data_IF_293612684558
#
_entry.id   IF_293612684558
#
_cell.length_a   1.000
_cell.length_b   1.000
_cell.length_c   1.000
_cell.angle_alpha   90.00
_cell.angle_beta   90.00
_cell.angle_gamma   90.00
#
_symmetry.space_group_name_H-M   'P 1'
#
loop_
_entity.id
_entity.type
_entity.pdbx_description
1 polymer ?
#
# COMPACT_ATOMS: atom_id res chain seq x y z
N UNK A 1 58.54 -10.15 -17.15
CA UNK A 1 58.33 -8.88 -15.93
C UNK A 1 58.19 -7.89 -16.40
N UNK A 2 57.10 -7.35 -16.56
CA UNK A 2 56.88 -6.10 -15.86
C UNK A 2 54.98 -5.54 -15.58
N UNK A 3 54.48 -5.64 -15.04
CA UNK A 3 53.37 -5.00 -14.18
C UNK A 3 52.16 -5.16 -15.47
N UNK A 4 51.20 -6.02 -14.92
CA UNK A 4 50.23 -5.73 -13.64
C UNK A 4 49.42 -4.40 -14.38
N UNK A 5 48.27 -4.88 -14.71
CA UNK A 5 47.26 -3.96 -15.39
C UNK A 5 46.23 -4.80 -15.35
N UNK A 6 45.61 -5.36 -14.67
CA UNK A 6 44.34 -5.29 -13.60
C UNK A 6 43.80 -4.93 -13.84
N UNK A 7 42.29 -5.27 -13.99
CA UNK A 7 41.01 -4.94 -13.38
C UNK A 7 40.29 -3.65 -13.71
N UNK A 8 39.78 -3.41 -14.25
CA UNK A 8 38.35 -2.54 -14.00
C UNK A 8 37.36 -3.53 -14.15
N UNK A 9 36.76 -4.07 -14.35
CA UNK A 9 35.40 -4.61 -14.24
C UNK A 9 34.35 -4.18 -13.72
N UNK A 10 32.94 -4.03 -14.15
CA UNK A 10 31.85 -3.54 -13.75
C UNK A 10 31.19 -2.58 -13.88
N UNK A 11 30.48 -2.14 -14.40
CA UNK A 11 29.36 -1.78 -14.71
C UNK A 11 28.68 -0.68 -13.13
N UNK A 12 28.81 0.55 -12.91
CA UNK A 12 27.90 1.27 -12.17
C UNK A 12 25.97 1.06 -12.61
N UNK A 13 25.69 0.67 -11.97
CA UNK A 13 24.65 0.28 -12.07
C UNK A 13 23.82 1.11 -11.05
N UNK A 14 23.63 2.59 -11.35
CA UNK A 14 22.60 3.13 -9.96
C UNK A 14 21.82 2.32 -9.02
N UNK A 15 21.82 2.09 -8.19
CA UNK A 15 20.27 1.69 -7.57
C UNK A 15 19.90 2.75 -6.78
N UNK A 16 18.53 2.42 -7.63
CA UNK A 16 17.56 3.92 -7.31
C UNK A 16 16.58 3.33 -6.38
N UNK A 17 17.12 3.69 -5.53
CA UNK A 17 16.52 3.23 -4.37
C UNK A 17 14.58 4.00 -4.53
N UNK A 18 13.59 2.99 -4.52
CA UNK A 18 12.62 3.66 -4.54
C UNK A 18 12.05 3.56 -3.27
N UNK A 19 12.00 4.06 -2.31
CA UNK A 19 10.96 5.05 -1.14
C UNK A 19 9.53 4.16 -1.28
N UNK A 20 8.82 3.22 -0.98
CA UNK A 20 7.42 3.34 -1.19
C UNK A 20 6.83 3.95 -0.18
N UNK A 21 6.13 5.00 -0.08
CA UNK A 21 5.06 5.41 0.91
C UNK A 21 4.46 4.46 1.68
N UNK A 22 5.12 4.25 2.93
CA UNK A 22 4.10 3.11 3.81
C UNK A 22 2.42 3.57 4.00
N UNK A 23 1.34 2.51 3.84
CA UNK A 23 -0.01 3.17 4.11
C UNK A 23 -0.12 3.27 4.79
N UNK A 24 -1.16 4.26 5.75
CA UNK A 24 -1.57 4.41 6.61
C UNK A 24 -2.10 3.15 7.48
N UNK A 25 -2.50 3.08 8.84
CA UNK A 25 -2.49 1.83 9.42
C UNK A 25 -3.68 2.62 10.81
N UNK A 26 -4.94 2.15 9.78
CA UNK A 26 -6.60 2.31 10.59
C UNK A 26 -7.00 1.04 11.05
N UNK A 27 -7.34 0.94 12.33
CA UNK A 27 -8.24 -0.07 13.03
C UNK A 27 -6.89 -1.46 12.98
N UNK A 28 -5.92 -1.35 12.77
CA UNK A 28 -4.77 -2.46 13.04
C UNK A 28 -4.82 -3.03 11.36
N UNK A 29 -5.38 -2.55 10.43
CA UNK A 29 -4.99 -3.17 9.01
C UNK A 29 -4.54 -1.78 8.24
N UNK A 30 -3.38 -2.14 7.43
CA UNK A 30 -3.50 -1.23 5.98
C UNK A 30 -4.62 -0.61 5.21
N UNK A 31 -4.59 0.94 4.91
CA UNK A 31 -5.63 1.64 3.96
C UNK A 31 -4.75 1.50 2.58
N UNK A 32 -5.57 0.87 1.40
CA UNK A 32 -4.47 1.33 0.37
C UNK A 32 -5.92 1.96 -0.80
N UNK A 33 -5.35 3.02 -1.31
CA UNK A 33 -5.43 3.75 -2.08
C UNK A 33 -6.21 3.83 -3.12
N UNK A 34 -5.73 2.32 -3.34
CA UNK A 34 -6.32 1.25 -4.98
C UNK A 34 -7.91 0.70 -3.99
N UNK A 35 -8.41 0.91 -3.01
CA UNK A 35 -9.29 0.30 -2.56
C UNK A 35 -10.25 1.65 -2.21
N UNK A 36 -12.08 0.81 -2.02
CA UNK A 36 -12.72 1.64 -2.12
C UNK A 36 -12.65 1.72 0.22
N UNK A 37 -13.13 2.36 0.38
CA UNK A 37 -13.77 2.71 2.19
C UNK A 37 -14.19 1.29 2.64
N UNK A 38 -15.18 0.65 2.27
CA UNK A 38 -15.51 -0.77 2.37
C UNK A 38 -14.16 -1.53 2.58
N UNK A 39 -14.08 -2.16 1.25
CA UNK A 39 -12.70 -2.65 0.46
C UNK A 39 -11.88 -2.85 1.47
N UNK A 40 -11.59 -1.54 2.24
CA UNK A 40 -10.18 -1.00 3.35
C UNK A 40 -11.15 -1.50 4.51
N UNK A 41 -12.22 -0.89 4.87
CA UNK A 41 -13.06 -1.53 6.18
C UNK A 41 -13.06 -2.84 6.58
N UNK A 42 -13.60 -3.53 6.17
CA UNK A 42 -13.96 -4.42 6.11
C UNK A 42 -12.64 -5.87 7.08
N UNK A 43 -11.39 -5.03 6.56
CA UNK A 43 -10.19 -5.82 6.95
C UNK A 43 -9.68 -5.22 8.43
N UNK A 44 -10.36 -4.33 8.50
CA UNK A 44 -10.23 -3.58 9.94
C UNK A 44 -10.60 -4.41 11.25
N UNK A 45 -10.05 -4.53 12.11
CA UNK A 45 -10.79 -4.70 13.54
C UNK A 45 -11.87 -3.77 14.47
N UNK A 46 -11.37 -2.76 14.38
CA UNK A 46 -12.15 -1.57 15.00
C UNK A 46 -13.50 -0.87 13.99
N UNK A 47 -13.56 -1.74 12.88
CA UNK A 47 -14.69 -1.08 12.37
C UNK A 47 -16.09 -2.06 11.55
N UNK A 48 -15.81 -3.33 12.03
CA UNK A 48 -17.09 -4.34 12.22
C UNK A 48 -18.43 -4.53 12.16
N UNK A 49 -18.70 -3.13 13.55
CA UNK A 49 -20.36 -2.95 13.71
C UNK A 49 -20.64 -1.57 12.72
N UNK A 50 -19.69 -0.95 12.31
CA UNK A 50 -19.88 0.06 11.27
C UNK A 50 -20.49 -0.98 9.95
N UNK A 51 -18.99 -1.52 9.64
CA UNK A 51 -19.56 -2.21 8.28
C UNK A 51 -20.46 -3.50 8.22
N UNK A 52 -20.75 -3.84 8.73
CA UNK A 52 -21.62 -4.66 9.45
C UNK A 52 -23.58 -3.40 8.83
N UNK A 53 -23.09 -2.44 9.84
CA UNK A 53 -24.50 -1.67 9.33
C UNK A 53 -24.70 -1.24 8.14
N UNK A 54 -23.21 -1.07 7.27
CA UNK A 54 -23.59 -0.02 5.88
C UNK A 54 -23.73 -1.00 5.20
N UNK A 55 -23.22 -2.58 5.06
CA UNK A 55 -24.00 -3.62 4.58
C UNK A 55 -25.41 -4.13 4.60
N UNK A 56 -25.68 -4.21 5.57
CA UNK A 56 -27.18 -4.00 6.12
C UNK A 56 -28.52 -3.13 5.28
N UNK A 57 -27.66 -1.81 5.80
CA UNK A 57 -28.41 -0.93 4.59
C UNK A 57 -28.67 -0.68 3.31
N UNK A 58 -27.57 -1.28 2.56
CA UNK A 58 -27.32 -1.52 1.26
C UNK A 58 -26.69 -0.18 0.55
N UNK A 59 -25.39 -0.17 1.40
CA UNK A 59 -25.23 1.22 0.78
C UNK A 59 -23.55 1.15 0.33
N UNK A 60 -23.35 -0.59 0.32
CA UNK A 60 -22.20 -0.49 -0.23
C UNK A 60 -21.45 -0.17 -1.13
N UNK A 61 -22.56 0.11 -2.94
CA UNK A 61 -22.03 0.61 -3.96
C UNK A 61 -22.51 2.21 -3.76
N UNK A 62 -22.82 2.79 -2.86
CA UNK A 62 -22.79 4.01 -2.88
C UNK A 62 -21.53 4.64 -1.37
N UNK A 63 -21.02 3.93 -1.01
CA UNK A 63 -19.97 4.37 0.29
C UNK A 63 -18.56 4.52 -0.64
N UNK A 64 -18.80 3.80 -2.02
CA UNK A 64 -17.44 4.50 -3.43
C UNK A 64 -17.25 5.51 -3.34
N UNK A 65 -18.13 6.74 -2.79
CA UNK A 65 -18.07 7.87 -3.13
C UNK A 65 -17.08 8.44 -2.35
N UNK A 66 -15.52 8.49 -2.67
CA UNK A 66 -14.64 9.45 -2.94
C UNK A 66 -14.79 10.45 -1.54
N UNK A 67 -14.45 10.53 -0.68
CA UNK A 67 -14.04 11.88 0.31
C UNK A 67 -12.85 12.10 -0.27
N UNK A 68 -13.15 13.74 -0.73
CA UNK A 68 -11.96 14.54 -0.76
C UNK A 68 -11.82 15.09 0.51
#
# INVERSE_FOLDING_TARGET
MKRLLATAAFALASVIAVNAAENPMVGGAAMFAEKNIIENAVNSKDHTTLVAAVQAAGLVENAAGRWT
#
